data_IF_237382801034
#
_entry.id   IF_237382801034
#
_cell.length_a   1.000
_cell.length_b   1.000
_cell.length_c   1.000
_cell.angle_alpha   90.00
_cell.angle_beta   90.00
_cell.angle_gamma   90.00
#
_symmetry.space_group_name_H-M   'P 1'
#
loop_
_entity.id
_entity.type
_entity.pdbx_description
1 polymer ?
#
# COMPACT_ATOMS: atom_id res chain seq x y z
N UNK A 1 12.96 17.30 -3.90
CA UNK A 1 12.13 16.47 -4.67
C UNK A 1 10.73 16.66 -4.54
N UNK A 2 9.98 17.11 -5.13
CA UNK A 2 8.22 17.60 -4.37
C UNK A 2 7.81 15.76 -4.35
N UNK A 3 6.34 15.74 -3.73
CA UNK A 3 5.42 14.33 -3.86
C UNK A 3 5.56 14.01 -5.55
N UNK A 4 4.95 14.97 -5.82
CA UNK A 4 4.67 14.20 -7.49
C UNK A 4 5.73 13.85 -8.16
N UNK A 5 6.70 14.29 -8.06
CA UNK A 5 8.40 13.64 -8.55
C UNK A 5 8.62 12.35 -8.00
N UNK A 6 8.17 11.93 -7.11
CA UNK A 6 8.37 10.71 -6.25
C UNK A 6 7.95 9.70 -6.73
N UNK A 7 6.38 9.81 -6.71
CA UNK A 7 5.38 8.92 -7.26
C UNK A 7 5.78 8.73 -8.80
N UNK A 8 5.94 9.69 -9.89
CA UNK A 8 6.24 9.58 -11.24
C UNK A 8 7.42 8.53 -10.99
N UNK A 9 8.77 9.15 -10.37
CA UNK A 9 9.92 7.90 -10.38
C UNK A 9 9.52 6.68 -10.02
N UNK A 10 8.55 6.49 -9.37
CA UNK A 10 8.31 4.80 -8.95
C UNK A 10 7.37 4.37 -10.04
N UNK A 11 6.86 5.11 -10.95
CA UNK A 11 5.81 4.92 -12.15
C UNK A 11 7.10 4.05 -13.07
N UNK A 12 7.75 5.42 -13.75
CA UNK A 12 8.84 5.19 -14.34
C UNK A 12 9.74 4.00 -14.43
N UNK A 13 10.11 3.67 -12.75
CA UNK A 13 10.68 2.35 -12.69
C UNK A 13 9.99 1.24 -13.12
N UNK A 14 8.61 1.40 -12.61
CA UNK A 14 7.43 -0.34 -12.65
C UNK A 14 7.37 -0.23 -14.53
N UNK A 15 7.25 0.56 -15.19
CA UNK A 15 7.42 0.74 -16.47
C UNK A 15 8.58 0.28 -17.10
N UNK A 16 9.72 0.36 -16.75
CA UNK A 16 10.82 0.08 -17.36
C UNK A 16 11.38 -1.28 -16.73
N UNK A 17 10.64 -1.77 -16.04
CA UNK A 17 10.44 -3.75 -15.81
C UNK A 17 10.43 -4.34 -17.04
N UNK A 18 9.58 -4.08 -17.44
CA UNK A 18 9.21 -4.54 -19.15
C UNK A 18 10.03 -4.54 -20.04
N UNK A 19 10.99 -3.71 -20.78
CA UNK A 19 12.00 -4.16 -21.17
C UNK A 19 13.46 -4.82 -21.01
N UNK A 20 13.64 -4.30 -19.79
CA UNK A 20 14.50 -5.39 -18.20
C UNK A 20 14.44 -6.49 -18.53
N UNK A 21 12.65 -7.35 -18.90
CA UNK A 21 12.62 -8.32 -18.41
C UNK A 21 12.49 -9.35 -20.18
N UNK A 22 12.82 -8.44 -21.20
CA UNK A 22 12.97 -8.81 -22.34
C UNK A 22 14.08 -9.90 -22.64
N UNK A 23 15.26 -9.66 -22.44
CA UNK A 23 16.15 -10.24 -22.70
C UNK A 23 16.05 -12.08 -21.98
N UNK A 24 15.71 -11.92 -20.55
CA UNK A 24 15.67 -13.15 -20.17
C UNK A 24 13.63 -13.72 -20.80
N UNK A 25 13.34 -13.19 -21.29
CA UNK A 25 11.94 -14.00 -22.18
C UNK A 25 12.31 -14.56 -23.20
N UNK A 26 13.12 -13.73 -24.34
CA UNK A 26 14.06 -14.00 -25.59
C UNK A 26 15.20 -14.98 -25.52
N UNK A 27 15.49 -15.21 -24.30
CA UNK A 27 16.58 -16.44 -23.58
C UNK A 27 16.02 -17.48 -24.25
N UNK A 28 16.77 -18.61 -25.03
CA UNK A 28 17.08 -20.19 -24.64
C UNK A 28 17.24 -20.50 -23.00
N UNK A 29 17.38 -19.86 -22.83
CA UNK A 29 17.05 -20.87 -20.79
C UNK A 29 15.95 -19.99 -20.40
N UNK A 30 14.78 -19.55 -20.95
CA UNK A 30 13.37 -18.97 -20.81
C UNK A 30 13.32 -20.10 -19.71
N UNK A 31 13.07 -21.58 -19.59
CA UNK A 31 12.43 -22.71 -18.75
C UNK A 31 13.64 -22.63 -17.56
N UNK A 32 14.35 -22.61 -17.69
CA UNK A 32 15.52 -22.63 -16.09
C UNK A 32 15.21 -21.29 -15.57
N UNK A 33 15.01 -20.34 -16.04
CA UNK A 33 14.62 -18.80 -15.47
C UNK A 33 13.67 -19.04 -14.70
N UNK A 34 12.38 -19.13 -15.70
CA UNK A 34 11.50 -19.70 -14.87
C UNK A 34 10.87 -20.60 -13.79
N UNK A 35 11.80 -21.66 -14.13
CA UNK A 35 11.63 -22.65 -12.70
C UNK A 35 12.45 -21.93 -11.83
N UNK A 36 13.64 -21.15 -11.84
CA UNK A 36 14.28 -20.58 -10.57
C UNK A 36 13.02 -19.04 -10.22
N UNK A 37 12.51 -18.44 -11.35
CA UNK A 37 11.31 -17.81 -10.73
C UNK A 37 10.07 -18.29 -9.85
N UNK A 38 9.51 -19.33 -10.18
CA UNK A 38 8.78 -19.89 -8.80
C UNK A 38 9.27 -20.09 -6.96
N UNK A 39 7.86 -19.15 -7.34
CA UNK A 39 8.37 -18.60 -5.55
C UNK A 39 9.16 -16.83 -5.47
N UNK A 40 9.17 -16.24 -6.49
CA UNK A 40 9.31 -15.17 -6.27
C UNK A 40 8.21 -13.93 -5.64
N UNK A 41 6.87 -14.48 -5.70
CA UNK A 41 6.06 -13.94 -5.29
C UNK A 41 6.21 -13.93 -3.68
N UNK A 42 6.35 -15.19 -3.17
CA UNK A 42 6.54 -15.78 -1.76
C UNK A 42 8.02 -14.93 -1.20
N UNK A 43 9.01 -14.80 -2.19
CA UNK A 43 10.02 -14.55 -1.35
C UNK A 43 10.59 -12.87 -1.19
N UNK A 44 9.70 -12.06 -2.37
CA UNK A 44 9.58 -10.40 -3.18
C UNK A 44 9.27 -9.66 -2.12
N UNK A 45 7.50 -10.48 -2.26
CA UNK A 45 6.53 -9.69 -1.69
C UNK A 45 5.67 -10.25 -0.42
N UNK A 46 5.49 -11.32 0.28
CA UNK A 46 4.92 -11.81 1.41
C UNK A 46 6.04 -10.88 2.41
N UNK A 47 7.06 -10.68 2.20
CA UNK A 47 7.80 -9.38 3.49
C UNK A 47 6.84 -7.99 3.84
N UNK A 48 6.33 -7.45 2.50
CA UNK A 48 5.91 -6.08 2.46
C UNK A 48 4.51 -6.39 2.88
N UNK A 49 3.58 -7.39 2.44
CA UNK A 49 1.85 -7.29 2.81
C UNK A 49 2.29 -7.89 4.08
N UNK A 50 3.61 -8.86 4.52
CA UNK A 50 3.04 -8.92 6.24
C UNK A 50 3.23 -7.44 7.15
N UNK A 51 4.42 -7.12 6.46
CA UNK A 51 4.46 -5.86 7.23
C UNK A 51 3.78 -4.92 7.68
N UNK A 52 2.87 -4.59 6.30
CA UNK A 52 1.60 -3.56 6.28
C UNK A 52 0.58 -4.68 7.16
N UNK A 53 0.24 -5.46 6.98
CA UNK A 53 -0.33 -6.31 7.64
C UNK A 53 -0.15 -6.06 9.38
N UNK A 54 0.77 -6.64 9.87
CA UNK A 54 0.71 -5.64 10.98
C UNK A 54 0.85 -4.51 11.73
N UNK A 55 1.07 -3.48 10.51
CA UNK A 55 0.37 -2.25 10.91
C UNK A 55 -0.27 -2.28 11.20
N UNK A 56 -2.02 -2.53 10.28
CA UNK A 56 -3.18 -2.28 10.29
C UNK A 56 -4.21 -3.34 10.90
N UNK A 57 -3.26 -4.28 11.80
CA UNK A 57 -3.40 -5.46 11.91
C UNK A 57 -5.05 -6.19 11.03
N UNK A 58 -3.91 -6.78 10.04
CA UNK A 58 -4.36 -7.26 8.94
C UNK A 58 -5.11 -8.37 9.57
N UNK A 59 -6.37 -9.48 9.52
CA UNK A 59 -6.81 -10.76 9.87
C UNK A 59 -6.24 -11.77 8.65
N UNK A 60 -5.91 -12.78 8.87
CA UNK A 60 -5.18 -13.58 7.52
C UNK A 60 -6.29 -13.72 6.37
N UNK A 61 -8.12 -13.76 6.19
CA UNK A 61 -8.52 -13.71 4.98
C UNK A 61 -8.46 -12.40 4.69
N UNK A 62 -8.34 -11.07 5.75
CA UNK A 62 -8.11 -9.59 4.63
C UNK A 62 -6.51 -9.38 4.07
N UNK A 63 -5.72 -9.88 4.40
CA UNK A 63 -4.41 -9.93 4.51
C UNK A 63 -4.25 -10.92 2.67
N UNK A 64 -4.48 -11.78 2.75
CA UNK A 64 -4.77 -12.20 1.26
C UNK A 64 -5.83 -12.21 0.47
N UNK A 65 -6.59 -11.28 0.97
CA UNK A 65 -8.12 -10.05 0.01
C UNK A 65 -6.95 -9.43 -0.83
N UNK A 66 -5.74 -8.85 -0.12
CA UNK A 66 -5.06 -7.88 -0.76
C UNK A 66 -3.78 -8.45 -1.44
N UNK A 67 -3.42 -9.24 -1.11
CA UNK A 67 -2.37 -10.47 -1.98
C UNK A 67 -2.99 -10.09 -2.87
N UNK A 68 -3.88 -10.95 -3.44
CA UNK A 68 -4.62 -11.26 -4.22
C UNK A 68 -5.12 -10.02 -5.81
N UNK A 69 -4.94 -9.05 -5.48
CA UNK A 69 -4.97 -8.26 -6.44
C UNK A 69 -4.05 -8.33 -8.14
N UNK A 70 -2.48 -8.87 -7.37
CA UNK A 70 -2.03 -9.57 -8.38
C UNK A 70 -1.87 -10.93 -8.75
N UNK A 71 -2.50 -11.48 -7.51
CA UNK A 71 -2.49 -12.93 -7.87
C UNK A 71 -2.86 -13.69 -8.99
N UNK A 72 -2.03 -14.36 -10.05
CA UNK A 72 -2.56 -15.50 -11.08
C UNK A 72 -3.66 -16.70 -9.97
N UNK A 73 -4.92 -16.48 -10.15
CA UNK A 73 -5.54 -18.08 -9.73
C UNK A 73 -4.54 -19.02 -9.85
N UNK A 74 -4.14 -19.97 -8.60
CA UNK A 74 -3.45 -20.76 -9.00
C UNK A 74 -4.27 -21.97 -9.74
N UNK A 75 -3.50 -21.85 -11.12
CA UNK A 75 -3.96 -22.74 -12.19
C UNK A 75 -3.00 -24.11 -11.23
N UNK A 76 -3.68 -24.93 -11.03
CA UNK A 76 -2.96 -26.63 -10.31
C UNK A 76 -1.85 -26.66 -11.71
N UNK A 77 -0.54 -27.31 -11.29
CA UNK A 77 0.24 -27.69 -12.32
C UNK A 77 -0.74 -29.07 -12.27
N UNK A 78 -0.80 -29.47 -13.40
CA UNK A 78 -1.16 -30.49 -14.00
C UNK A 78 -1.15 -30.47 -15.76
N UNK A 79 0.17 -30.82 -16.19
CA UNK A 79 0.66 -30.97 -17.27
C UNK A 79 1.00 -29.39 -18.08
N UNK A 80 1.34 -28.33 -17.68
CA UNK A 80 1.28 -27.13 -18.41
C UNK A 80 2.90 -27.57 -19.48
N UNK A 81 2.33 -26.76 -20.36
CA UNK A 81 3.59 -27.07 -21.75
C UNK A 81 4.89 -26.29 -21.20
N UNK A 82 5.96 -26.45 -21.79
CA UNK A 82 6.89 -25.21 -21.28
C UNK A 82 6.64 -23.65 -21.27
N UNK A 83 6.95 -22.86 -20.19
CA UNK A 83 6.83 -21.48 -19.83
C UNK A 83 6.65 -20.67 -20.56
N UNK A 84 5.89 -20.07 -20.92
CA UNK A 84 5.98 -18.61 -22.17
C UNK A 84 6.71 -17.82 -21.74
N UNK A 85 7.09 -16.99 -22.44
CA UNK A 85 7.97 -15.29 -22.27
C UNK A 85 6.58 -14.67 -21.68
N UNK A 86 5.34 -14.69 -21.93
CA UNK A 86 4.28 -13.62 -21.06
C UNK A 86 4.40 -14.39 -19.58
N UNK A 87 4.18 -15.70 -19.92
CA UNK A 87 3.87 -15.94 -18.29
C UNK A 87 4.99 -15.59 -17.19
N UNK A 88 6.49 -15.70 -17.74
CA UNK A 88 7.48 -15.34 -17.29
C UNK A 88 7.28 -13.67 -17.12
N UNK A 89 7.09 -12.92 -18.08
CA UNK A 89 6.85 -11.05 -17.75
C UNK A 89 6.03 -11.31 -16.91
N UNK A 90 4.68 -11.64 -16.83
CA UNK A 90 3.66 -11.32 -15.93
C UNK A 90 3.54 -11.50 -14.58
N UNK A 91 4.22 -12.85 -14.48
CA UNK A 91 4.81 -12.94 -13.13
C UNK A 91 5.90 -11.91 -12.00
N UNK A 92 6.84 -11.95 -13.23
CA UNK A 92 7.27 -10.58 -12.38
C UNK A 92 6.86 -9.55 -12.16
N UNK A 93 5.96 -8.80 -13.33
CA UNK A 93 5.63 -7.93 -13.28
C UNK A 93 4.35 -7.20 -12.31
N UNK A 94 3.78 -8.82 -12.14
CA UNK A 94 3.07 -8.73 -10.72
C UNK A 94 3.22 -8.44 -9.56
N UNK A 95 4.69 -9.15 -9.44
CA UNK A 95 5.12 -9.74 -8.22
C UNK A 95 6.02 -7.92 -7.62
N UNK A 96 6.53 -7.11 -8.79
CA UNK A 96 7.00 -6.03 -8.37
C UNK A 96 6.28 -5.20 -8.24
N UNK A 97 5.09 -5.31 -8.82
CA UNK A 97 3.92 -3.73 -8.83
C UNK A 97 2.94 -4.62 -7.40
N UNK A 98 3.26 -5.28 -6.94
CA UNK A 98 2.21 -5.41 -5.76
C UNK A 98 3.04 -5.54 -4.48
N UNK A 99 4.37 -5.93 -4.99
CA UNK A 99 5.48 -5.31 -3.50
C UNK A 99 5.40 -3.84 -3.32
N UNK A 100 5.33 -3.33 -4.51
CA UNK A 100 5.40 -1.88 -4.49
C UNK A 100 4.14 -1.12 -4.48
N UNK A 101 3.42 -1.64 -4.87
CA UNK A 101 2.14 -1.43 -3.86
C UNK A 101 2.34 -1.37 -2.14
N UNK A 102 2.21 -2.64 -2.05
CA UNK A 102 2.34 -2.68 -0.26
C UNK A 102 3.58 -1.74 0.59
N UNK A 103 4.41 -2.20 0.00
CA UNK A 103 5.47 -0.63 0.66
C UNK A 103 5.25 1.04 0.16
N UNK A 104 4.33 1.10 -0.72
CA UNK A 104 3.59 2.37 -0.71
C UNK A 104 2.28 2.55 0.06
N UNK A 105 1.81 1.86 0.59
CA UNK A 105 1.02 1.41 1.51
C UNK A 105 1.20 1.34 2.44
N UNK A 106 2.77 0.77 2.97
CA UNK A 106 2.64 0.47 4.41
C UNK A 106 3.90 2.28 4.52
N UNK A 107 4.23 3.09 3.86
CA UNK A 107 4.85 4.11 3.91
C UNK A 107 3.96 5.51 3.91
N UNK A 108 2.77 5.37 3.18
CA UNK A 108 1.28 6.48 3.78
C UNK A 108 0.84 5.82 5.04
N UNK A 109 0.36 4.74 6.16
CA UNK A 109 0.32 3.91 7.21
C UNK A 109 1.65 4.51 8.03
N UNK A 110 2.63 4.94 7.27
CA UNK A 110 4.19 5.56 9.04
C UNK A 110 3.46 7.25 8.77
N UNK A 111 3.06 7.96 8.06
CA UNK A 111 2.76 9.25 7.81
C UNK A 111 1.61 9.59 9.57
N UNK A 112 2.63 10.33 9.92
CA UNK A 112 1.92 10.53 11.98
C UNK A 112 0.86 11.63 11.60
N UNK A 113 0.76 12.76 10.17
CA UNK A 113 -0.46 13.55 10.52
C UNK A 113 -0.56 13.55 8.49
N UNK A 114 -1.66 14.02 8.41
CA UNK A 114 -1.94 14.41 6.97
C UNK A 114 -2.82 15.22 7.09
N UNK A 115 -2.36 16.26 6.36
CA UNK A 115 -3.10 17.50 6.14
C UNK A 115 -4.46 17.35 5.34
N UNK A 116 -5.17 18.43 4.90
CA UNK A 116 -6.10 18.68 3.98
C UNK A 116 -5.68 18.66 2.78
N UNK A 117 -4.82 19.79 2.39
CA UNK A 117 -3.62 19.59 1.11
C UNK A 117 -2.84 18.30 1.29
N UNK A 118 -2.34 17.84 1.88
CA UNK A 118 -1.96 16.21 1.73
C UNK A 118 -2.82 15.19 1.31
N UNK A 119 -3.85 15.51 1.43
CA UNK A 119 -4.82 14.44 1.26
C UNK A 119 -5.12 14.71 0.16
N UNK A 120 -5.17 15.96 -0.52
CA UNK A 120 -5.90 16.31 -1.71
C UNK A 120 -4.42 15.81 -3.07
N UNK A 121 -3.25 15.71 -2.57
CA UNK A 121 -2.24 15.14 -3.54
C UNK A 121 -1.74 14.24 -3.49
N UNK A 122 -1.60 13.42 -1.87
CA UNK A 122 -1.89 11.95 -2.13
C UNK A 122 -2.84 11.02 -2.95
N UNK A 123 -4.53 11.73 -2.95
CA UNK A 123 -5.01 11.63 -4.00
C UNK A 123 -4.77 11.34 -5.04
N UNK A 124 -4.25 12.50 -5.56
CA UNK A 124 -3.91 12.82 -7.04
C UNK A 124 -2.60 11.80 -7.44
N UNK A 125 -1.61 11.62 -6.76
CA UNK A 125 -0.63 10.33 -6.94
C UNK A 125 -0.74 9.16 -7.02
N UNK A 126 -2.11 8.78 -6.07
CA UNK A 126 -2.86 7.29 -5.84
C UNK A 126 -3.78 7.34 -7.46
N UNK A 127 -3.73 8.38 -7.97
CA UNK A 127 -4.78 8.56 -9.46
C UNK A 127 -3.80 8.06 -10.33
N UNK A 128 -2.56 8.64 -10.22
CA UNK A 128 -1.52 8.23 -11.65
C UNK A 128 -0.63 7.25 -11.16
N UNK A 129 -0.65 6.65 -9.70
CA UNK A 129 -0.06 5.40 -9.04
C UNK A 129 -1.17 4.22 -10.46
N UNK A 130 -2.20 4.09 -9.84
CA UNK A 130 -3.86 3.42 -10.13
C UNK A 130 -3.47 3.12 -11.46
N UNK A 131 -3.41 4.32 -12.61
CA UNK A 131 -3.10 4.23 -14.30
C UNK A 131 -1.73 3.10 -14.60
N UNK A 132 -0.99 3.62 -13.92
CA UNK A 132 0.69 2.71 -14.13
C UNK A 132 0.04 1.44 -13.65
N UNK A 133 -0.52 1.01 -12.07
CA UNK A 133 -0.73 -0.24 -11.64
C UNK A 133 -2.02 -0.90 -12.62
N UNK A 134 -2.54 -0.73 -13.29
CA UNK A 134 -3.23 -1.04 -14.33
C UNK A 134 -2.50 -1.33 -15.56
N UNK A 135 -1.30 -0.24 -16.34
CA UNK A 135 -0.88 -0.92 -17.40
C UNK A 135 0.01 -1.81 -16.99
N UNK A 136 0.21 -2.18 -16.01
CA UNK A 136 1.40 -3.71 -16.05
C UNK A 136 0.19 -4.71 -14.87
N UNK A 137 -0.61 -4.95 -15.17
CA UNK A 137 -1.61 -5.95 -15.15
C UNK A 137 -3.08 -5.77 -13.83
N UNK A 138 -2.32 -4.44 -12.85
CA UNK A 138 -3.34 -4.10 -11.65
C UNK A 138 -4.53 -4.03 -11.76
N UNK A 139 -5.02 -4.30 -12.74
CA UNK A 139 -6.70 -3.60 -13.55
C UNK A 139 -7.45 -3.92 -12.35
N UNK A 140 -8.11 -3.31 -11.66
CA UNK A 140 -9.15 -3.15 -10.34
C UNK A 140 -8.99 -3.35 -9.47
N UNK A 141 -7.69 -2.27 -8.60
CA UNK A 141 -6.87 -2.71 -7.64
C UNK A 141 -8.20 -1.61 -6.64
N UNK A 142 -8.94 -2.47 -6.15
CA UNK A 142 -9.95 -2.15 -4.93
C UNK A 142 -9.00 -1.20 -4.35
N UNK A 143 -7.95 -1.36 -3.26
CA UNK A 143 -7.90 -0.69 -2.17
C UNK A 143 -7.44 0.48 -3.09
N UNK A 144 -6.62 0.91 -4.14
CA UNK A 144 -6.40 2.35 -4.90
C UNK A 144 -7.71 2.91 -5.11
N UNK A 145 -8.03 2.30 -5.89
CA UNK A 145 -9.59 3.20 -6.03
C UNK A 145 -10.37 3.97 -4.76
N UNK A 146 -10.36 2.65 -3.59
CA UNK A 146 -10.92 3.15 -2.45
C UNK A 146 -10.69 4.00 -1.77
N UNK A 147 -9.10 3.61 -1.57
CA UNK A 147 -8.04 5.03 -0.37
C UNK A 147 -8.37 6.25 -1.42
N UNK A 148 -8.53 6.33 -2.73
CA UNK A 148 -8.38 8.05 -3.43
C UNK A 148 -9.23 8.69 -3.34
N UNK A 149 -10.41 7.69 -3.39
CA UNK A 149 -11.97 8.08 -3.38
C UNK A 149 -12.15 8.61 -1.77
N UNK A 150 -12.43 7.99 -0.94
CA UNK A 150 -11.37 8.41 0.62
C UNK A 150 -11.11 9.88 1.23
N UNK A 151 -9.78 9.54 0.02
CA UNK A 151 -8.96 10.89 0.58
C UNK A 151 -9.16 11.67 -0.15
N UNK A 152 -10.50 12.41 -1.39
CA UNK A 152 -11.40 13.15 -1.72
C UNK A 152 -12.35 13.68 -1.17
N UNK A 153 -12.95 12.64 0.36
CA UNK A 153 -14.08 13.01 0.77
C UNK A 153 -13.72 13.95 2.13
N UNK A 154 -14.50 15.04 2.46
CA UNK A 154 -14.59 15.43 3.66
C UNK A 154 -14.24 14.34 4.54
N UNK A 155 -13.27 14.74 5.50
CA UNK A 155 -12.76 13.97 7.08
C UNK A 155 -14.37 13.06 7.58
N UNK A 156 -15.04 13.94 7.72
CA UNK A 156 -16.51 13.24 8.35
C UNK A 156 -17.36 12.85 7.51
N UNK A 157 -17.02 12.19 6.50
CA UNK A 157 -17.85 11.35 5.22
C UNK A 157 -16.87 10.29 5.15
N UNK A 158 -15.37 10.30 5.25
CA UNK A 158 -14.30 9.26 5.28
C UNK A 158 -14.39 8.77 6.33
N UNK A 159 -14.70 9.38 7.53
CA UNK A 159 -15.40 8.36 8.86
C UNK A 159 -16.35 7.33 8.85
N UNK A 160 -17.47 8.17 8.27
CA UNK A 160 -18.80 7.42 8.17
C UNK A 160 -18.60 6.18 7.21
N UNK A 161 -17.77 6.70 6.21
CA UNK A 161 -17.19 5.21 4.69
C UNK A 161 -16.56 4.38 5.37
N UNK A 162 -15.68 4.53 6.32
CA UNK A 162 -14.94 3.75 7.49
C UNK A 162 -16.40 2.90 8.11
N UNK A 163 -16.91 3.74 8.61
CA UNK A 163 -18.13 2.51 9.53
C UNK A 163 -19.01 2.06 8.17
N UNK A 164 -19.38 2.19 7.27
CA UNK A 164 -19.87 1.75 6.27
C UNK A 164 -19.34 0.16 5.70
N UNK A 165 -17.95 0.19 5.63
CA UNK A 165 -17.56 -0.53 4.99
C UNK A 165 -17.11 -2.05 6.40
N UNK A 166 -17.11 -1.20 7.27
CA UNK A 166 -17.24 -1.87 8.74
C UNK A 166 -18.51 -3.24 8.69
N UNK A 167 -19.54 -2.67 8.45
CA UNK A 167 -20.68 -3.17 8.35
C UNK A 167 -21.18 -4.66 7.81
N UNK A 168 -20.30 -4.91 6.32
CA UNK A 168 -19.95 -6.20 5.61
C UNK A 168 -18.81 -6.67 6.59
N UNK A 169 -19.02 -7.62 7.89
CA UNK A 169 -18.07 -8.00 8.35
C UNK A 169 -17.38 -9.24 8.25
N UNK A 170 -18.33 -9.94 7.20
CA UNK A 170 -17.81 -11.79 6.06
C UNK A 170 -17.21 -11.22 5.11
N UNK A 171 -17.14 -9.66 4.38
CA UNK A 171 -16.20 -9.46 3.36
C UNK A 171 -14.78 -9.46 3.87
N UNK A 172 -13.51 -9.97 3.76
CA UNK A 172 -12.19 -9.30 3.94
C UNK A 172 -11.26 -8.35 3.15
N UNK A 173 -12.58 -8.47 2.00
CA UNK A 173 -12.04 -6.90 0.79
C UNK A 173 -12.64 -5.70 1.92
N UNK A 174 -13.33 -5.46 2.56
CA UNK A 174 -14.48 -4.78 3.00
C UNK A 174 -13.53 -4.44 4.05
N UNK A 175 -13.35 -5.10 5.21
CA UNK A 175 -12.77 -5.41 6.31
C UNK A 175 -11.13 -5.03 6.13
N UNK A 176 -10.56 -5.43 5.66
CA UNK A 176 -8.83 -4.37 4.74
C UNK A 176 -9.15 -2.97 4.22
N UNK A 177 -10.07 -2.81 3.88
CA UNK A 177 -10.82 -1.03 3.56
C UNK A 177 -10.87 -0.34 4.60
N UNK A 178 -11.69 -1.01 5.43
CA UNK A 178 -12.27 -0.14 6.84
C UNK A 178 -10.60 0.47 7.29
N UNK A 179 -9.78 -0.81 7.57
CA UNK A 179 -8.17 -0.45 8.23
C UNK A 179 -7.80 0.21 7.78
N UNK A 180 -7.64 0.06 6.24
CA UNK A 180 -6.13 1.51 5.80
C UNK A 180 -7.45 2.29 5.80
N UNK A 181 -8.42 2.81 5.41
CA UNK A 181 -9.36 4.01 5.62
C UNK A 181 -9.13 4.56 6.76
N UNK A 182 -9.14 4.02 7.64
CA UNK A 182 -8.91 4.14 9.43
C UNK A 182 -8.36 4.29 10.15
N UNK A 183 -6.77 4.29 9.62
CA UNK A 183 -5.14 4.82 9.53
C UNK A 183 -5.76 6.61 9.12
N UNK A 184 -5.93 6.13 7.78
CA UNK A 184 -5.61 7.85 6.69
C UNK A 184 -6.52 8.72 7.28
N UNK A 185 -7.69 8.56 7.66
CA UNK A 185 -9.09 8.94 9.10
C UNK A 185 -8.21 9.41 10.15
N UNK A 186 -7.55 8.44 10.70
CA UNK A 186 -6.63 9.31 12.20
C UNK A 186 -5.79 10.06 11.80
N UNK A 187 -5.13 9.88 10.53
CA UNK A 187 -4.03 11.00 10.12
C UNK A 187 -4.41 11.86 10.25
N UNK A 188 -5.40 12.36 9.44
CA UNK A 188 -6.19 13.61 8.77
C UNK A 188 -6.52 14.30 10.13
N UNK A 189 -7.45 13.50 11.46
CA UNK A 189 -7.77 13.71 12.69
C UNK A 189 -6.64 14.48 13.45
N UNK A 190 -6.07 13.86 13.76
CA UNK A 190 -4.77 14.44 14.26
C UNK A 190 -4.33 15.88 13.75
N UNK A 191 -4.50 16.02 12.39
CA UNK A 191 -3.97 17.72 11.84
C UNK A 191 -4.48 18.43 11.92
N UNK A 192 -5.58 17.98 12.64
CA UNK A 192 -6.77 19.38 13.61
C UNK A 192 -6.79 19.36 14.95
N UNK A 193 -6.37 18.36 15.00
CA UNK A 193 -5.80 18.92 17.14
C UNK A 193 -4.84 19.51 17.24
N UNK A 194 -4.97 20.75 18.03
CA UNK A 194 -4.60 21.69 18.65
C UNK A 194 -2.92 21.02 19.32
N UNK A 195 -1.74 21.89 18.63
CA UNK A 195 -0.39 20.94 19.21
C UNK A 195 -0.36 21.36 21.17
N UNK A 196 -0.48 20.09 21.55
CA UNK A 196 -0.53 19.74 23.00
C UNK A 196 0.58 20.40 23.42
N UNK A 197 0.04 21.75 24.60
CA UNK A 197 0.54 22.55 25.30
C UNK A 197 1.52 21.60 25.84
N UNK A 198 3.10 21.79 25.86
CA UNK A 198 3.50 21.24 26.74
C UNK A 198 4.01 22.12 27.80
N UNK A 199 2.76 21.71 28.89
CA UNK A 199 2.59 22.43 30.28
C UNK A 199 4.07 22.63 30.81
N UNK A 200 4.63 23.42 31.07
CA UNK A 200 5.53 23.78 31.63
C UNK A 200 5.04 24.36 33.28
N UNK A 201 4.93 23.13 33.41
CA UNK A 201 4.44 23.00 35.34
C UNK A 201 5.50 23.03 36.20
N UNK A 202 5.71 24.39 35.96
CA UNK A 202 6.30 25.10 37.78
C UNK A 202 7.57 24.49 38.13
N UNK A 203 8.60 25.27 37.94
CA UNK A 203 9.73 24.79 39.02
C UNK A 203 9.82 26.13 39.87
N UNK A 204 8.65 26.44 40.86
CA UNK A 204 8.56 27.61 41.60
C UNK A 204 8.39 26.89 42.80
N UNK A 205 9.95 26.99 43.28
CA UNK A 205 10.25 26.28 44.89
C UNK A 205 10.73 27.85 45.52
N UNK A 206 9.71 28.83 45.69
CA UNK A 206 10.09 29.94 46.68
C UNK A 206 10.65 28.98 48.08
N UNK A 207 11.48 29.54 48.66
CA UNK A 207 11.96 28.96 50.02
C UNK A 207 11.74 30.40 50.77
N UNK A 208 10.98 30.07 52.06
CA UNK A 208 11.36 31.18 53.10
C UNK A 208 12.11 30.60 54.29
N UNK A 209 12.36 31.50 54.82
CA UNK A 209 12.51 31.24 56.49
C UNK A 209 13.94 31.53 56.53
N UNK A 210 14.65 32.95 57.00
CA UNK A 210 15.67 32.98 58.11
C UNK A 210 15.21 32.76 59.40
N UNK A 211 15.53 32.00 59.90
CA UNK A 211 15.54 32.21 61.53
C UNK A 211 16.28 31.00 62.36
N UNK A 212 17.78 31.28 62.73
CA UNK A 212 18.45 32.01 63.98
C UNK A 212 19.94 32.04 63.97
#
# INVERSE_FOLDING_TARGET
MLPQDYITMVADLLLSLLPQLEPFAESSSLANTFVASRGAQEVCVQAEWTRLGQILHLAPPELAACQRIFGSEGKPASSEPAPTATEFVDLWTAAVASGTLAAFLRTVCSISVLSEMGAQQLAADLGYFHNVLSAVGGEGNFIVDDLRRALEMDLQVHIQHVEELRTDHDNPENQALAKINDCVAAMRQRALEPPRRVSAASAGSAAPSQLY
#
